data_IF_149555144022
#
_entry.id   IF_149555144022
#
_cell.length_a   1.000
_cell.length_b   1.000
_cell.length_c   1.000
_cell.angle_alpha   90.00
_cell.angle_beta   90.00
_cell.angle_gamma   90.00
#
_symmetry.space_group_name_H-M   'P 1'
#
loop_
_entity.id
_entity.type
_entity.pdbx_description
1 polymer ?
#
# COMPACT_ATOMS: atom_id res chain seq x y z
N UNK A 1 16.14 20.62 10.67
CA UNK A 1 15.51 19.38 10.68
C UNK A 1 14.91 19.51 12.72
N UNK A 2 16.26 19.45 14.05
CA UNK A 2 15.58 19.24 15.23
C UNK A 2 14.58 20.43 15.64
N UNK A 3 14.82 21.53 15.21
CA UNK A 3 13.57 23.15 15.62
C UNK A 3 12.23 22.05 15.57
N UNK A 4 12.12 21.95 14.30
CA UNK A 4 10.89 21.77 14.11
C UNK A 4 10.13 20.37 14.44
N UNK A 5 11.00 19.56 14.52
CA UNK A 5 10.36 17.99 15.25
C UNK A 5 10.33 18.76 16.75
N UNK A 6 10.25 19.62 17.52
CA UNK A 6 10.63 19.89 18.91
C UNK A 6 9.34 21.00 19.40
N UNK A 7 8.17 20.57 18.97
CA UNK A 7 7.11 21.46 18.87
C UNK A 7 6.76 21.74 20.31
N UNK A 8 6.92 21.33 21.16
CA UNK A 8 6.57 21.32 23.21
C UNK A 8 7.42 20.26 23.47
N UNK A 9 7.73 21.53 24.72
CA UNK A 9 8.51 20.54 25.77
C UNK A 9 7.98 20.56 27.25
N UNK A 10 8.18 19.69 27.92
CA UNK A 10 7.81 20.02 29.01
C UNK A 10 7.96 19.44 30.59
N UNK A 11 8.52 20.41 31.37
CA UNK A 11 9.33 20.45 32.27
C UNK A 11 8.64 20.55 33.82
N UNK A 12 8.82 19.51 34.55
CA UNK A 12 8.27 19.14 35.62
C UNK A 12 9.31 19.46 36.71
N UNK A 13 9.26 20.72 37.87
CA UNK A 13 10.36 20.67 38.71
C UNK A 13 9.42 21.06 40.49
N UNK A 14 9.95 20.26 41.40
CA UNK A 14 9.45 19.91 42.18
C UNK A 14 10.06 21.71 43.34
N UNK A 15 9.09 22.34 43.78
CA UNK A 15 9.50 23.73 44.71
C UNK A 15 8.99 23.26 46.10
N UNK A 16 9.30 24.95 46.90
CA UNK A 16 9.14 24.20 48.58
C UNK A 16 7.58 24.41 48.30
N UNK A 17 6.68 24.72 47.84
CA UNK A 17 5.01 24.51 47.80
C UNK A 17 4.94 23.55 47.16
N UNK A 18 5.34 22.90 46.43
CA UNK A 18 4.98 21.45 45.65
C UNK A 18 5.53 21.38 44.21
N UNK A 19 5.19 20.22 43.87
CA UNK A 19 5.63 20.14 42.13
C UNK A 19 4.50 21.20 41.19
N UNK A 20 5.27 21.89 40.28
CA UNK A 20 4.47 22.46 39.13
C UNK A 20 5.29 21.76 37.94
N UNK A 21 4.10 22.02 36.84
CA UNK A 21 4.34 21.35 35.37
C UNK A 21 4.59 22.96 34.36
N UNK A 22 5.68 23.11 33.68
CA UNK A 22 5.68 24.18 33.09
C UNK A 22 5.77 23.13 31.55
N UNK A 23 4.54 23.77 30.53
CA UNK A 23 4.58 23.63 29.32
C UNK A 23 5.39 24.52 28.13
N UNK A 24 6.19 24.21 27.94
CA UNK A 24 6.52 25.58 26.27
C UNK A 24 6.49 25.04 24.94
N UNK A 25 5.48 25.68 24.65
CA UNK A 25 5.18 25.53 23.14
C UNK A 25 6.45 26.03 21.88
N UNK A 26 6.73 25.71 20.95
CA UNK A 26 7.50 25.74 19.93
C UNK A 26 9.49 26.38 21.11
N UNK A 27 9.83 25.28 21.67
CA UNK A 27 10.47 26.16 22.43
C UNK A 27 12.24 26.99 21.86
N UNK A 28 12.17 26.15 20.85
CA UNK A 28 13.28 26.30 19.65
C UNK A 28 13.09 27.36 18.18
N UNK A 29 13.47 28.94 18.62
CA UNK A 29 13.15 29.65 17.27
C UNK A 29 13.93 29.23 16.61
N UNK A 30 13.43 29.13 14.91
CA UNK A 30 14.43 29.13 13.59
C UNK A 30 13.65 30.05 13.25
N UNK A 31 15.04 30.37 12.48
CA UNK A 31 15.06 31.57 11.42
C UNK A 31 13.75 31.21 9.96
N UNK A 32 12.81 32.10 9.76
CA UNK A 32 12.29 31.71 8.63
C UNK A 32 12.48 31.75 6.81
N UNK A 33 14.24 31.71 7.04
CA UNK A 33 14.82 31.70 5.91
C UNK A 33 15.57 30.18 5.68
N UNK A 34 15.06 29.08 6.33
CA UNK A 34 15.79 27.88 6.55
C UNK A 34 14.69 27.03 5.99
N UNK A 35 15.16 26.16 4.81
CA UNK A 35 14.62 24.95 4.35
C UNK A 35 14.31 24.47 4.96
N UNK A 36 12.62 23.94 4.95
CA UNK A 36 12.10 23.00 6.06
C UNK A 36 12.37 21.64 5.57
N UNK A 37 12.92 20.60 6.23
CA UNK A 37 13.49 19.75 6.02
C UNK A 37 11.96 18.08 5.42
N UNK A 38 11.67 17.93 4.51
CA UNK A 38 10.53 17.52 4.30
C UNK A 38 9.47 18.22 3.39
N UNK A 39 9.88 19.32 3.21
CA UNK A 39 8.88 20.39 2.66
C UNK A 39 8.49 19.57 1.06
N UNK A 40 7.76 20.14 0.49
CA UNK A 40 6.90 19.63 -0.57
C UNK A 40 6.71 21.05 -1.82
N UNK A 41 7.65 21.22 -2.67
CA UNK A 41 7.78 22.06 -3.90
C UNK A 41 7.47 21.67 -4.49
N UNK A 42 6.13 21.83 -4.87
CA UNK A 42 5.48 20.97 -6.23
C UNK A 42 5.43 22.10 -7.39
N UNK A 43 5.41 21.49 -8.53
CA UNK A 43 4.76 22.65 -9.54
C UNK A 43 3.14 22.26 -9.55
N UNK A 44 2.57 23.29 -10.68
CA UNK A 44 1.12 23.65 -11.21
C UNK A 44 1.25 22.24 -12.07
N UNK A 45 -0.12 22.01 -12.08
CA UNK A 45 -0.97 20.82 -12.89
C UNK A 45 -0.87 19.29 -12.19
N UNK A 46 -1.48 18.54 -13.34
CA UNK A 46 -1.63 17.15 -12.77
C UNK A 46 -0.64 16.12 -13.41
N UNK A 47 -0.72 14.98 -12.85
CA UNK A 47 0.29 13.98 -13.78
C UNK A 47 -0.75 12.76 -13.60
N UNK A 48 -1.01 12.19 -14.74
CA UNK A 48 -1.68 11.00 -14.81
C UNK A 48 -0.67 9.82 -14.84
N UNK A 49 -1.13 8.98 -13.53
CA UNK A 49 -0.88 7.96 -13.13
C UNK A 49 -1.43 7.09 -14.82
N UNK A 50 -0.24 5.87 -14.79
CA UNK A 50 -0.29 4.83 -15.85
C UNK A 50 -1.14 5.17 -17.04
N UNK A 51 -1.25 6.26 -17.31
CA UNK A 51 -2.01 6.33 -19.21
C UNK A 51 -1.49 5.67 -19.89
N UNK A 52 -0.93 5.21 -20.11
CA UNK A 52 -0.07 4.27 -20.97
C UNK A 52 -0.24 2.53 -20.57
N UNK A 53 -0.94 2.48 -19.79
CA UNK A 53 -1.36 0.86 -18.91
C UNK A 53 -2.46 0.27 -19.94
N UNK A 54 -2.81 -0.60 -20.60
CA UNK A 54 -4.04 -1.88 -20.83
C UNK A 54 -4.58 -1.74 -19.59
N UNK A 55 -6.12 -1.49 -19.28
CA UNK A 55 -6.85 -1.96 -18.00
C UNK A 55 -7.78 -2.89 -17.93
N UNK A 56 -7.37 -3.69 -16.48
CA UNK A 56 -8.62 -4.98 -16.96
C UNK A 56 -9.31 -4.82 -15.56
N UNK A 57 -10.18 -4.53 -16.27
CA UNK A 57 -11.57 -4.57 -15.16
C UNK A 57 -12.08 -5.68 -14.58
N UNK A 58 -12.18 -5.86 -13.02
CA UNK A 58 -12.59 -7.99 -12.41
C UNK A 58 -13.39 -7.02 -11.39
N UNK A 59 -14.52 -7.81 -11.25
CA UNK A 59 -15.36 -7.59 -9.93
C UNK A 59 -15.21 -8.61 -8.88
N UNK A 60 -14.69 -8.37 -7.68
CA UNK A 60 -14.13 -8.92 -6.07
C UNK A 60 -14.71 -8.97 -5.24
N UNK A 61 -15.42 -9.90 -4.90
CA UNK A 61 -16.39 -10.16 -3.33
C UNK A 61 -15.59 -11.18 -2.20
N UNK A 62 -15.28 -10.05 -1.10
CA UNK A 62 -14.90 -10.67 -0.24
C UNK A 62 -15.61 -11.85 0.73
N UNK A 63 -15.83 -12.94 0.87
CA UNK A 63 -16.20 -14.22 1.46
C UNK A 63 -16.16 -14.71 2.58
N UNK A 64 -15.27 -13.88 2.94
CA UNK A 64 -15.06 -13.53 4.63
C UNK A 64 -15.79 -13.07 5.36
N UNK A 65 -15.45 -13.27 6.66
CA UNK A 65 -15.72 -12.70 7.49
C UNK A 65 -15.18 -11.17 8.17
N UNK A 66 -14.19 -11.02 7.80
CA UNK A 66 -13.20 -10.11 8.00
C UNK A 66 -12.87 -9.08 6.78
N UNK A 67 -12.90 -7.97 7.02
CA UNK A 67 -12.36 -6.83 5.94
C UNK A 67 -11.09 -7.36 5.39
N UNK A 68 -10.64 -7.24 4.19
CA UNK A 68 -9.45 -7.74 3.25
C UNK A 68 -8.69 -6.61 3.01
N UNK A 69 -7.69 -5.65 2.92
CA UNK A 69 -6.78 -5.00 2.48
C UNK A 69 -5.80 -4.89 1.59
N UNK A 70 -5.78 -4.82 0.84
CA UNK A 70 -4.45 -4.42 -0.65
C UNK A 70 -3.75 -3.63 -0.90
N UNK A 71 -2.64 -3.45 -0.81
CA UNK A 71 -2.12 -2.66 -1.26
C UNK A 71 -1.93 -2.42 -2.68
N UNK A 72 -1.64 -1.34 -3.07
CA UNK A 72 -1.22 -1.01 -4.70
C UNK A 72 -0.17 -1.87 -5.51
N UNK A 73 0.70 -2.33 -4.59
CA UNK A 73 1.90 -3.17 -5.64
C UNK A 73 1.48 -4.46 -4.99
N UNK A 74 0.53 -5.36 -4.44
CA UNK A 74 -0.16 -6.55 -4.44
C UNK A 74 0.30 -7.70 -5.71
N UNK A 75 0.44 -8.84 -5.86
CA UNK A 75 0.25 -9.29 -6.78
C UNK A 75 -1.18 -9.93 -6.67
N UNK A 76 -2.39 -9.70 -7.51
CA UNK A 76 -3.49 -9.26 -7.17
C UNK A 76 -4.06 -10.98 -7.60
N UNK A 77 -3.43 -11.89 -8.10
CA UNK A 77 -3.65 -13.14 -8.54
C UNK A 77 -3.31 -14.03 -7.03
N UNK A 78 -2.58 -13.30 -6.27
CA UNK A 78 -1.67 -14.41 -5.09
C UNK A 78 -2.65 -13.46 -3.87
N UNK A 79 -3.53 -12.73 -3.79
CA UNK A 79 -4.33 -12.29 -2.76
C UNK A 79 -5.33 -13.15 -1.87
N UNK A 80 -5.21 -12.57 -0.71
CA UNK A 80 -6.41 -13.46 0.33
C UNK A 80 -7.15 -14.86 -0.65
N UNK A 81 -7.23 -15.80 -0.29
CA UNK A 81 -8.23 -16.79 -0.92
C UNK A 81 -10.06 -16.52 -0.77
N UNK A 82 -9.92 -15.70 0.60
CA UNK A 82 -11.33 -15.31 1.00
C UNK A 82 -11.92 -14.07 -0.09
N UNK A 83 -11.19 -13.69 -0.63
CA UNK A 83 -11.40 -12.59 -1.69
C UNK A 83 -11.42 -13.67 -3.09
N UNK A 84 -12.74 -13.51 -3.60
CA UNK A 84 -13.07 -14.62 -4.53
C UNK A 84 -13.74 -13.62 -6.08
N UNK A 85 -12.85 -14.15 -7.38
CA UNK A 85 -12.95 -13.63 -8.59
C UNK A 85 -12.14 -14.52 -9.53
N UNK A 86 -12.36 -13.99 -10.91
CA UNK A 86 -11.61 -14.85 -11.78
C UNK A 86 -10.12 -14.59 -11.47
N UNK A 87 -9.37 -15.60 -10.86
CA UNK A 87 -7.88 -15.18 -10.88
C UNK A 87 -6.73 -14.97 -11.98
N UNK A 88 -7.19 -16.19 -12.93
CA UNK A 88 -6.16 -16.22 -13.87
C UNK A 88 -5.92 -14.68 -14.78
N UNK A 89 -7.17 -13.83 -14.43
CA UNK A 89 -7.68 -12.71 -15.02
C UNK A 89 -6.53 -10.99 -14.62
N UNK A 90 -5.85 -11.88 -13.67
CA UNK A 90 -5.00 -10.93 -12.53
C UNK A 90 -3.84 -11.53 -12.14
N UNK A 91 -3.06 -12.57 -12.82
CA UNK A 91 -2.11 -13.17 -13.11
C UNK A 91 -1.31 -11.73 -13.62
N UNK A 92 -0.03 -11.85 -13.06
CA UNK A 92 0.67 -11.12 -13.55
C UNK A 92 0.79 -9.42 -13.40
N UNK A 93 -0.96 -8.91 -12.99
CA UNK A 93 -1.29 -7.74 -12.55
C UNK A 93 -1.44 -7.22 -11.28
N UNK A 94 -1.29 -5.74 -11.03
CA UNK A 94 -1.42 -5.30 -9.55
C UNK A 94 -2.35 -3.96 -9.73
N UNK A 95 -3.22 -3.89 -8.67
CA UNK A 95 -4.40 -2.55 -8.38
C UNK A 95 -3.57 -1.33 -9.28
N UNK A 96 -4.14 -0.60 -10.77
CA UNK A 96 -4.54 0.66 -10.92
C UNK A 96 -4.94 1.64 -10.12
N UNK A 97 -3.79 1.76 -9.18
CA UNK A 97 -3.88 2.86 -8.10
C UNK A 97 -2.86 3.21 -7.69
N UNK A 98 -2.72 4.98 -7.00
CA UNK A 98 -1.26 5.58 -6.17
C UNK A 98 -0.67 4.65 -5.48
N UNK A 99 0.98 4.59 -5.80
CA UNK A 99 1.82 4.15 -4.91
C UNK A 99 1.86 4.30 -3.67
N UNK A 100 1.62 3.68 -2.77
CA UNK A 100 1.76 3.40 -0.98
C UNK A 100 -0.02 3.52 -0.86
N UNK A 101 -0.90 3.37 -1.26
CA UNK A 101 -2.50 3.59 -1.37
C UNK A 101 -2.91 1.74 -1.74
N UNK A 102 -3.85 1.82 -0.64
CA UNK A 102 -4.78 0.55 -0.74
C UNK A 102 -6.14 0.38 -0.67
N UNK A 103 -7.09 -0.89 -1.58
CA UNK A 103 -7.87 -1.22 -1.67
C UNK A 103 -8.87 -2.06 -0.05
N UNK A 104 -9.83 -1.25 0.17
CA UNK A 104 -10.36 -2.20 0.99
C UNK A 104 -11.70 -2.75 0.85
N UNK A 105 -11.68 -4.26 0.53
CA UNK A 105 -13.22 -5.44 0.73
C UNK A 105 -13.98 -5.26 1.66
N UNK A 106 -14.77 -5.15 1.96
CA UNK A 106 -15.76 -5.59 3.24
C UNK A 106 -16.44 -6.82 3.05
N UNK A 107 -16.95 -7.74 3.91
CA UNK A 107 -17.75 -9.24 3.93
C UNK A 107 -18.47 -8.61 3.19
N UNK A 108 -18.88 -9.39 2.20
CA UNK A 108 -20.23 -9.89 1.76
C UNK A 108 -20.20 -8.68 0.41
N UNK A 109 -19.61 -7.93 0.28
CA UNK A 109 -19.29 -6.41 -0.53
C UNK A 109 -18.98 -6.92 -1.80
N UNK A 110 -18.96 -6.72 -2.93
CA UNK A 110 -18.99 -6.91 -4.33
C UNK A 110 -18.33 -5.47 -5.16
N UNK A 111 -17.14 -5.59 -5.40
CA UNK A 111 -16.33 -4.25 -5.63
C UNK A 111 -16.07 -4.78 -6.93
N UNK A 112 -15.86 -3.55 -7.85
CA UNK A 112 -15.43 -3.32 -9.14
C UNK A 112 -14.06 -2.72 -9.30
N UNK A 113 -12.73 -3.19 -9.35
CA UNK A 113 -11.38 -2.83 -9.53
C UNK A 113 -10.62 -2.64 -10.93
N UNK A 114 -10.08 -2.01 -11.06
CA UNK A 114 -8.87 -1.80 -11.80
C UNK A 114 -7.60 -2.16 -12.25
N UNK A 115 -7.23 -3.45 -12.54
CA UNK A 115 -5.47 -3.70 -12.51
C UNK A 115 -5.50 -3.04 -13.62
N UNK A 116 -3.75 -3.29 -13.51
CA UNK A 116 -2.80 -3.13 -14.74
C UNK A 116 -1.57 -4.46 -14.73
N UNK A 117 -1.30 -4.40 -15.77
CA UNK A 117 0.26 -5.31 -15.64
C UNK A 117 1.16 -4.70 -14.54
N UNK A 118 2.21 -5.84 -13.58
CA UNK A 118 3.38 -5.31 -13.99
C UNK A 118 4.33 -4.80 -15.03
N UNK A 119 5.61 -4.09 -13.97
CA UNK A 119 6.04 -3.16 -15.46
C UNK A 119 7.61 -3.66 -14.37
N UNK A 120 9.05 -2.98 -15.29
CA UNK A 120 10.04 -3.58 -15.00
C UNK A 120 10.23 -5.14 -15.61
N UNK A 121 11.02 -6.15 -14.86
CA UNK A 121 11.34 -7.39 -14.59
C UNK A 121 10.23 -8.18 -14.77
N UNK A 122 9.21 -8.15 -14.41
CA UNK A 122 8.14 -9.11 -14.36
C UNK A 122 8.87 -10.20 -13.25
N UNK A 123 9.44 -10.23 -12.92
CA UNK A 123 9.65 -11.07 -11.49
C UNK A 123 9.01 -11.00 -10.24
N UNK A 124 8.25 -12.10 -10.12
CA UNK A 124 7.63 -12.00 -8.49
C UNK A 124 8.42 -12.93 -7.86
N UNK A 125 8.83 -12.59 -6.45
CA UNK A 125 8.61 -13.29 -5.44
C UNK A 125 8.15 -13.01 -4.25
N UNK A 126 8.26 -14.23 -3.72
CA UNK A 126 7.37 -13.69 -1.62
C UNK A 126 5.66 -13.91 -2.42
N UNK A 127 5.00 -12.72 -1.23
CA UNK A 127 3.66 -12.54 -1.69
C UNK A 127 2.83 -13.71 -1.09
N UNK A 128 2.49 -14.75 -1.40
CA UNK A 128 1.84 -16.01 -1.04
C UNK A 128 2.47 -17.34 -1.82
N UNK A 129 3.80 -16.96 -2.64
CA UNK A 129 4.36 -18.11 -2.70
C UNK A 129 4.15 -18.81 -4.01
N UNK A 130 3.10 -18.09 -4.94
CA UNK A 130 2.43 -19.00 -5.70
C UNK A 130 3.17 -19.00 -7.21
N UNK A 131 3.54 -17.82 -7.62
CA UNK A 131 4.44 -17.20 -8.30
C UNK A 131 5.86 -17.84 -8.44
N UNK A 132 6.95 -17.01 -7.83
CA UNK A 132 8.05 -17.34 -7.33
C UNK A 132 9.07 -17.61 -9.00
N UNK A 133 8.71 -16.47 -9.41
CA UNK A 133 9.36 -16.54 -11.12
C UNK A 133 9.23 -15.46 -11.46
N UNK A 134 9.87 -15.38 -12.95
CA UNK A 134 9.30 -14.50 -14.43
C UNK A 134 8.01 -14.82 -14.48
N UNK A 135 7.04 -13.66 -14.80
CA UNK A 135 5.52 -13.96 -15.12
C UNK A 135 5.50 -14.04 -16.59
N UNK A 136 6.67 -14.20 -17.62
CA UNK A 136 6.43 -14.42 -19.09
C UNK A 136 6.95 -15.60 -19.06
N UNK A 137 7.58 -16.52 -18.08
CA UNK A 137 7.84 -17.81 -18.01
C UNK A 137 6.59 -18.82 -18.23
N UNK A 138 6.78 -19.61 -19.03
CA UNK A 138 5.04 -20.45 -19.47
C UNK A 138 5.42 -21.60 -18.28
N UNK A 139 6.12 -21.68 -17.99
CA UNK A 139 6.33 -23.35 -16.80
C UNK A 139 6.13 -22.50 -15.42
N UNK A 140 6.76 -21.45 -15.08
CA UNK A 140 6.46 -20.78 -13.72
C UNK A 140 4.78 -20.65 -13.97
N UNK A 141 3.67 -19.91 -15.03
CA UNK A 141 2.49 -19.64 -14.89
C UNK A 141 1.80 -20.94 -14.64
N UNK A 142 2.51 -22.23 -15.31
CA UNK A 142 1.49 -23.50 -14.81
C UNK A 142 1.80 -24.15 -14.06
N UNK A 143 3.49 -23.59 -13.48
CA UNK A 143 3.28 -24.11 -11.94
C UNK A 143 2.25 -23.06 -11.22
N UNK A 144 2.27 -22.06 -10.98
CA UNK A 144 1.61 -21.29 -10.41
C UNK A 144 0.20 -21.28 -10.39
N UNK A 145 -0.58 -21.60 -11.18
CA UNK A 145 -1.72 -22.14 -11.29
C UNK A 145 -2.30 -22.97 -10.50
N UNK A 146 -1.18 -24.69 -10.81
CA UNK A 146 -1.34 -25.67 -9.93
C UNK A 146 -1.49 -25.62 -8.50
N UNK A 147 -0.57 -23.76 -7.93
CA UNK A 147 -0.43 -23.76 -6.55
C UNK A 147 -1.29 -23.30 -6.15
N UNK A 148 -2.18 -22.03 -6.95
CA UNK A 148 -3.83 -21.78 -6.64
C UNK A 148 -4.86 -22.64 -6.19
N UNK A 149 -4.99 -23.60 -7.24
CA UNK A 149 -5.38 -24.65 -6.96
C UNK A 149 -5.54 -24.83 -5.07
N UNK A 150 -4.20 -25.74 -4.93
CA UNK A 150 -3.81 -25.65 -3.66
C UNK A 150 -4.09 -24.89 -2.80
N UNK A 151 -3.97 -23.61 -2.97
CA UNK A 151 -4.24 -22.16 -2.18
C UNK A 151 -5.78 -22.29 -2.02
N UNK A 152 -6.72 -22.36 -3.11
CA UNK A 152 -7.95 -22.06 -2.63
C UNK A 152 -8.39 -23.41 -2.15
N UNK A 153 -8.12 -24.66 -1.98
CA UNK A 153 -8.41 -26.02 -1.10
C UNK A 153 -9.34 -26.49 -2.58
N UNK A 154 -9.05 -26.39 -4.09
CA UNK A 154 -9.66 -27.04 -4.66
C UNK A 154 -8.65 -28.04 -5.39
#
# INVERSE_FOLDING_TARGET
GVASMMYMVQVEATFDDGTKLVTVHNPIAYSKTSMIPGEYIVDEGEIELNSQKEITTIEVINKGDRPVQIGSHYHFFEVNSALDFERNQAYGKRLDIAAGTSVRFEPGSIKSINLIDFSGRRYVSGFNGLVEGFLDDENVKAKAMQNLNKFLGV
#
